data_IF_460399671896
#
_entry.id   IF_460399671896
#
_cell.length_a   1.000
_cell.length_b   1.000
_cell.length_c   1.000
_cell.angle_alpha   90.00
_cell.angle_beta   90.00
_cell.angle_gamma   90.00
#
_symmetry.space_group_name_H-M   'P 1'
#
loop_
_entity.id
_entity.type
_entity.pdbx_description
1 polymer ?
#
# COMPACT_ATOMS: atom_id res chain seq x y z
N UNK A 1 -4.64 -4.54 23.79
CA UNK A 1 -2.76 -4.87 23.08
C UNK A 1 -1.98 -3.85 23.45
N UNK A 2 -0.84 -4.78 24.54
CA UNK A 2 0.02 -4.12 25.03
C UNK A 2 0.82 -3.23 24.68
N UNK A 3 1.65 -2.19 24.36
CA UNK A 3 2.38 -1.16 23.64
C UNK A 3 3.60 -1.59 23.11
N UNK A 4 4.31 -2.65 23.97
CA UNK A 4 5.66 -3.71 23.65
C UNK A 4 5.26 -4.17 22.50
N UNK A 5 3.50 -5.15 22.22
CA UNK A 5 3.07 -5.32 21.26
C UNK A 5 3.09 -4.90 20.02
N UNK A 6 2.60 -3.62 20.34
CA UNK A 6 2.59 -2.46 18.93
C UNK A 6 3.60 -2.24 18.21
N UNK A 7 4.93 -2.22 19.06
CA UNK A 7 6.27 -1.81 18.67
C UNK A 7 6.97 -3.39 17.40
N UNK A 8 6.05 -4.16 17.68
CA UNK A 8 7.01 -5.24 16.61
C UNK A 8 6.09 -5.09 15.06
N UNK A 9 5.05 -4.47 15.28
CA UNK A 9 4.35 -4.08 14.01
C UNK A 9 5.38 -3.53 13.01
N UNK A 10 6.05 -2.63 12.81
CA UNK A 10 6.61 -1.79 11.64
C UNK A 10 7.72 -3.20 11.61
N UNK A 11 7.94 -4.03 12.32
CA UNK A 11 9.38 -5.26 11.88
C UNK A 11 8.86 -6.43 10.87
N UNK A 12 7.23 -5.96 11.09
CA UNK A 12 6.47 -7.21 9.90
C UNK A 12 5.86 -6.58 8.58
N UNK A 13 5.16 -5.04 9.09
CA UNK A 13 4.93 -4.32 7.36
C UNK A 13 5.77 -3.61 7.37
N UNK A 14 6.54 -3.53 6.35
CA UNK A 14 7.56 -2.04 6.02
C UNK A 14 7.23 -0.71 6.25
N UNK A 15 8.24 -0.40 6.79
CA UNK A 15 7.77 1.12 7.61
C UNK A 15 7.25 2.50 7.07
N UNK A 16 6.45 2.94 6.84
CA UNK A 16 5.72 3.93 6.06
C UNK A 16 4.71 3.31 5.27
N UNK A 17 4.41 2.22 4.73
CA UNK A 17 3.42 1.17 4.49
C UNK A 17 1.99 1.73 5.29
N UNK A 18 2.53 1.17 6.21
CA UNK A 18 1.09 1.50 7.73
C UNK A 18 0.83 3.05 7.38
N UNK A 19 1.53 4.16 7.16
CA UNK A 19 1.08 5.22 7.07
C UNK A 19 -0.11 5.68 6.17
N UNK A 20 -0.47 4.87 5.24
CA UNK A 20 -1.16 4.50 3.93
C UNK A 20 -2.28 3.96 3.63
N UNK A 21 -1.58 2.31 4.52
CA UNK A 21 -2.45 1.23 4.23
C UNK A 21 -3.24 0.25 5.58
N UNK A 22 -4.16 -0.19 5.51
CA UNK A 22 -4.81 -0.83 6.72
C UNK A 22 -4.56 -2.14 6.82
N UNK A 23 -3.59 -3.08 7.48
CA UNK A 23 -4.07 -4.40 7.02
C UNK A 23 -5.16 -5.11 7.36
N UNK A 24 -6.32 -5.42 6.11
CA UNK A 24 -7.80 -6.00 6.70
C UNK A 24 -7.53 -7.39 6.79
N UNK A 25 -6.85 -7.89 6.69
CA UNK A 25 -6.91 -9.80 6.85
C UNK A 25 -5.47 -9.94 6.35
N UNK A 26 -5.00 -11.22 7.24
CA UNK A 26 -4.00 -12.26 6.83
C UNK A 26 -4.47 -13.66 6.50
N UNK A 27 -3.77 -14.35 5.41
CA UNK A 27 -3.88 -15.89 5.81
C UNK A 27 -2.68 -16.64 6.03
N UNK A 28 -2.35 -17.75 6.80
CA UNK A 28 -1.51 -18.49 6.88
C UNK A 28 -1.56 -20.30 6.73
N UNK A 29 -0.50 -20.84 5.52
CA UNK A 29 -0.69 -22.27 5.70
C UNK A 29 0.47 -22.48 4.91
N UNK A 30 0.77 -23.63 4.97
CA UNK A 30 2.00 -24.56 3.95
C UNK A 30 2.97 -23.55 4.36
N UNK A 31 4.02 -23.05 4.89
CA UNK A 31 5.24 -22.53 4.65
C UNK A 31 4.98 -21.29 4.09
N UNK A 32 3.63 -20.61 3.82
CA UNK A 32 3.51 -19.14 3.47
C UNK A 32 2.40 -18.33 4.82
N UNK A 33 3.00 -16.87 4.19
CA UNK A 33 1.88 -15.91 5.20
C UNK A 33 1.47 -14.80 3.69
N UNK A 34 0.15 -14.60 3.55
CA UNK A 34 -0.24 -13.74 2.82
C UNK A 34 -0.92 -12.49 3.50
N UNK A 35 -0.66 -11.47 3.66
CA UNK A 35 -1.07 -10.12 4.28
C UNK A 35 -1.70 -9.50 3.41
N UNK A 36 -2.96 -8.92 3.62
CA UNK A 36 -4.13 -7.96 3.15
C UNK A 36 -3.77 -6.78 2.78
N UNK A 37 -3.49 -5.30 2.37
CA UNK A 37 -3.33 -4.44 2.67
C UNK A 37 -4.49 -3.60 2.06
N UNK A 38 -5.03 -2.91 2.41
CA UNK A 38 -5.89 -1.59 1.59
C UNK A 38 -5.28 -0.48 1.99
N UNK A 39 -5.57 0.41 0.57
CA UNK A 39 -5.22 1.86 1.21
C UNK A 39 -6.31 2.55 1.51
N UNK A 40 -5.66 3.16 2.94
CA UNK A 40 -7.27 3.96 3.64
C UNK A 40 -7.17 4.96 3.07
N UNK A 41 -8.51 6.03 3.92
CA UNK A 41 -9.55 7.52 3.38
C UNK A 41 -8.37 8.34 3.63
N UNK A 42 -7.15 8.32 2.97
CA UNK A 42 -6.44 9.56 3.02
C UNK A 42 -6.57 9.97 1.67
N UNK A 43 -6.97 11.39 1.70
CA UNK A 43 -6.84 12.42 0.18
C UNK A 43 -5.76 11.91 0.17
N UNK A 44 -4.96 11.97 -1.25
CA UNK A 44 -3.52 11.90 -1.85
C UNK A 44 -2.96 13.86 -1.88
N UNK A 45 -2.24 13.93 -1.27
CA UNK A 45 -1.57 15.07 -1.19
C UNK A 45 -1.17 16.29 -2.10
N UNK A 46 -1.24 15.60 -3.39
CA UNK A 46 -1.57 16.29 -4.29
C UNK A 46 -2.83 16.34 -5.18
N UNK A 47 -3.82 16.07 -4.68
CA UNK A 47 -5.23 16.12 -4.61
C UNK A 47 -6.28 16.73 -3.58
N UNK A 48 -5.40 18.01 -2.14
CA UNK A 48 -5.95 17.94 -1.38
C UNK A 48 -6.86 18.77 -1.41
N UNK A 49 -6.87 20.49 -2.63
CA UNK A 49 -7.60 21.11 -2.92
C UNK A 49 -8.92 20.69 -4.10
N UNK A 50 -8.84 18.88 -4.35
CA UNK A 50 -9.80 19.11 -4.94
C UNK A 50 -11.26 18.01 -4.15
N UNK A 51 -12.34 17.98 -4.62
CA UNK A 51 -13.43 16.99 -4.36
C UNK A 51 -13.17 15.90 -5.20
N UNK A 52 -12.86 15.18 -3.64
CA UNK A 52 -12.29 13.33 -4.11
C UNK A 52 -13.27 12.88 -3.41
N UNK A 53 -14.36 11.77 -4.05
CA UNK A 53 -14.99 10.76 -3.62
C UNK A 53 -14.17 9.19 -4.13
N UNK A 54 -13.95 8.29 -2.71
CA UNK A 54 -13.72 6.97 -2.46
C UNK A 54 -14.52 6.17 -3.74
N UNK A 55 -14.24 5.45 -4.82
CA UNK A 55 -14.60 4.64 -5.70
C UNK A 55 -14.20 3.66 -5.62
N UNK A 56 -13.93 2.98 -4.64
CA UNK A 56 -13.54 1.85 -4.69
C UNK A 56 -12.09 1.48 -4.72
N UNK A 57 -11.69 0.28 -5.17
CA UNK A 57 -10.19 -0.15 -5.25
C UNK A 57 -9.77 -0.49 -6.92
N UNK A 58 -8.54 -0.90 -7.51
CA UNK A 58 -8.27 -0.99 -8.04
C UNK A 58 -7.94 -2.84 -7.80
N UNK A 59 -7.68 -3.31 -8.96
CA UNK A 59 -7.22 -5.46 -8.60
C UNK A 59 -5.90 -5.28 -7.64
N UNK A 60 -5.83 -5.89 -6.77
CA UNK A 60 -5.12 -5.94 -6.40
C UNK A 60 -3.76 -6.68 -6.51
N UNK A 61 -2.63 -6.24 -6.01
CA UNK A 61 -1.22 -6.58 -6.44
C UNK A 61 -0.26 -7.20 -5.37
N UNK A 62 -0.05 -8.29 -5.93
CA UNK A 62 0.66 -9.14 -4.93
C UNK A 62 2.50 -9.22 -5.14
N UNK A 63 2.83 -8.36 -4.17
CA UNK A 63 4.34 -9.08 -3.73
C UNK A 63 4.71 -9.53 -2.89
N UNK A 64 6.11 -9.88 -2.74
CA UNK A 64 6.81 -11.38 -2.07
C UNK A 64 7.77 -10.35 -1.06
N UNK A 65 7.33 -10.34 0.34
CA UNK A 65 8.52 -9.48 1.22
C UNK A 65 9.33 -10.82 1.68
N UNK A 66 10.07 -10.06 2.29
CA UNK A 66 11.38 -11.02 3.40
C UNK A 66 10.97 -12.00 4.24
N UNK A 67 11.26 -13.86 3.78
CA UNK A 67 10.57 -14.88 4.45
C UNK A 67 10.68 -14.41 6.15
N UNK A 68 9.23 -14.39 6.93
CA UNK A 68 9.01 -14.54 8.25
C UNK A 68 9.41 -15.70 8.69
N UNK A 69 9.93 -16.04 9.74
CA UNK A 69 10.03 -17.22 10.53
C UNK A 69 9.99 -18.67 9.57
N UNK A 70 10.05 -18.82 8.70
CA UNK A 70 10.49 -20.06 7.73
C UNK A 70 9.09 -20.00 6.36
N UNK A 71 8.28 -19.02 6.76
CA UNK A 71 7.24 -18.53 5.93
C UNK A 71 7.56 -17.63 4.60
N UNK A 72 7.18 -18.05 3.37
CA UNK A 72 6.99 -16.81 2.35
C UNK A 72 5.81 -16.00 2.31
N UNK A 73 6.55 -14.56 2.58
CA UNK A 73 5.30 -13.59 2.88
C UNK A 73 5.53 -13.19 1.51
N UNK A 74 3.95 -12.51 1.67
CA UNK A 74 3.16 -12.09 0.08
C UNK A 74 2.66 -11.11 1.18
N UNK A 75 2.86 -9.88 0.02
CA UNK A 75 1.47 -8.60 0.33
C UNK A 75 1.18 -8.69 -0.72
N UNK A 76 -0.84 -8.43 -0.49
CA UNK A 76 -1.68 -8.17 -1.80
C UNK A 76 -2.03 -7.10 -1.12
N UNK A 77 -1.95 -6.18 -2.04
CA UNK A 77 -2.10 -4.48 -1.87
C UNK A 77 -3.12 -3.69 -2.83
N UNK A 78 -4.32 -3.75 -2.25
CA UNK A 78 -5.05 -2.64 -2.90
C UNK A 78 -5.21 -1.14 -2.78
N UNK A 79 -5.16 -0.90 -3.99
CA UNK A 79 -4.91 0.81 -3.89
C UNK A 79 -6.27 1.34 -4.28
N UNK A 80 -6.99 2.36 -3.42
CA UNK A 80 -7.86 3.18 -3.40
C UNK A 80 -7.87 4.18 -5.00
N UNK A 81 -8.72 3.95 -5.71
CA UNK A 81 -9.82 4.49 -6.92
C UNK A 81 -10.52 5.82 -6.15
N UNK A 82 -10.29 7.19 -6.76
CA UNK A 82 -10.34 8.50 -6.32
C UNK A 82 -10.87 9.19 -7.67
N UNK A 83 -12.57 9.13 -7.53
CA UNK A 83 -13.27 9.91 -8.82
C UNK A 83 -12.68 11.77 -8.50
N UNK A 84 -12.10 12.51 -9.13
CA UNK A 84 -11.72 13.88 -8.92
C UNK A 84 -13.62 14.52 -9.84
N UNK A 85 -14.50 15.07 -8.49
CA UNK A 85 -15.31 15.85 -9.20
C UNK A 85 -15.28 16.91 -9.71
N UNK A 86 -14.30 17.61 -9.58
CA UNK A 86 -14.00 18.73 -10.25
C UNK A 86 -13.72 18.76 -11.87
N UNK A 87 -12.75 16.95 -12.28
CA UNK A 87 -12.60 16.36 -13.45
C UNK A 87 -13.36 16.05 -14.18
N UNK A 88 -13.91 14.87 -12.93
CA UNK A 88 -14.95 13.92 -13.58
C UNK A 88 -14.07 12.80 -13.81
N UNK A 89 -12.86 12.82 -13.42
CA UNK A 89 -11.56 11.85 -13.86
C UNK A 89 -11.61 10.61 -12.57
N UNK A 90 -11.26 9.69 -12.73
CA UNK A 90 -10.56 8.75 -12.17
C UNK A 90 -9.36 9.03 -11.90
N UNK A 91 -9.14 9.65 -10.37
CA UNK A 91 -7.35 9.87 -9.98
C UNK A 91 -6.54 8.68 -9.30
N UNK A 92 -5.58 8.69 -8.68
CA UNK A 92 -4.77 7.95 -7.81
C UNK A 92 -3.58 8.76 -7.52
N UNK A 93 -3.59 8.12 -6.61
CA UNK A 93 -2.12 8.41 -5.21
C UNK A 93 -0.74 8.34 -6.34
N UNK A 94 -0.32 9.64 -6.26
CA UNK A 94 1.17 9.56 -7.00
C UNK A 94 2.60 8.80 -5.81
N UNK A 95 2.54 7.40 -5.72
CA UNK A 95 3.74 6.84 -4.89
C UNK A 95 5.00 7.70 -5.14
N UNK A 96 5.45 7.85 -6.29
CA UNK A 96 6.76 8.82 -5.96
C UNK A 96 7.16 10.00 -4.88
N UNK A 97 5.55 10.59 -4.72
CA UNK A 97 6.02 12.15 -3.74
C UNK A 97 5.41 11.30 -2.19
N UNK A 98 5.50 10.21 -2.04
CA UNK A 98 5.55 9.45 -1.05
C UNK A 98 6.52 8.56 -0.42
N UNK A 99 7.52 8.09 -1.40
CA UNK A 99 8.69 7.40 -1.27
C UNK A 99 10.14 8.32 -0.31
N UNK A 100 9.32 9.27 0.76
CA UNK A 100 10.51 9.61 0.96
C UNK A 100 10.98 8.99 2.70
N UNK A 101 11.86 8.12 2.25
CA UNK A 101 12.19 7.58 3.39
C UNK A 101 13.15 6.48 3.21
N UNK A 102 13.19 5.12 3.65
CA UNK A 102 14.07 4.07 3.96
C UNK A 102 13.59 3.43 2.10
N UNK A 103 15.16 2.77 2.14
CA UNK A 103 15.28 2.14 0.33
C UNK A 103 14.34 0.86 0.39
N UNK A 104 13.56 0.49 1.30
CA UNK A 104 12.38 0.14 1.52
C UNK A 104 11.09 0.64 0.72
N UNK A 105 10.88 1.56 1.80
CA UNK A 105 9.89 2.75 1.53
C UNK A 105 10.15 3.23 -0.55
N UNK A 106 11.14 2.96 -0.55
CA UNK A 106 11.55 3.56 -2.55
C UNK A 106 11.22 2.20 -3.31
N UNK A 107 11.71 1.16 -2.81
CA UNK A 107 11.79 0.28 -3.41
C UNK A 107 9.77 -0.53 -3.22
N UNK A 108 9.64 -0.23 -2.33
CA UNK A 108 7.80 -0.58 -2.77
C UNK A 108 7.26 0.67 -3.31
N UNK A 109 7.35 1.91 -3.07
CA UNK A 109 6.89 2.76 -4.25
C UNK A 109 7.61 2.56 -5.63
N UNK A 110 8.16 2.05 -6.05
CA UNK A 110 9.07 1.78 -7.29
C UNK A 110 8.13 0.63 -7.76
N UNK A 111 7.41 -0.07 -6.81
CA UNK A 111 7.09 -1.31 -7.46
C UNK A 111 5.69 -0.55 -7.63
N UNK A 112 4.94 0.01 -7.23
CA UNK A 112 3.57 0.47 -7.05
C UNK A 112 3.59 1.41 -8.22
N UNK A 113 4.52 1.72 -8.67
CA UNK A 113 5.10 2.59 -9.98
C UNK A 113 4.48 1.52 -11.50
N UNK A 114 5.34 0.66 -10.87
CA UNK A 114 5.41 -0.21 -11.75
C UNK A 114 4.34 -1.64 -12.75
N UNK A 115 3.49 -1.02 -11.45
CA UNK A 115 1.98 -1.71 -11.61
C UNK A 115 1.04 -0.55 -12.01
N UNK A 116 1.32 0.88 -12.01
CA UNK A 116 0.20 2.05 -12.20
C UNK A 116 -0.14 1.99 -13.70
N UNK A 117 0.84 1.19 -14.57
CA UNK A 117 1.00 1.56 -16.30
C UNK A 117 0.94 2.87 -16.87
N UNK A 118 2.11 3.19 -16.07
CA UNK A 118 3.12 4.40 -16.35
C UNK A 118 4.16 3.67 -17.61
N UNK A 119 4.58 3.55 -18.61
CA UNK A 119 5.39 3.72 -19.07
C UNK A 119 6.98 3.70 -18.78
N UNK A 120 7.74 2.91 -18.17
CA UNK A 120 9.39 3.42 -17.88
C UNK A 120 9.52 4.21 -19.61
N UNK A 121 9.75 5.39 -19.12
CA UNK A 121 10.60 6.06 -19.70
C UNK A 121 12.09 5.81 -19.53
#
# INVERSE_FOLDING_TARGET
MHDSFKALIPLIIPEGVSNYFEMTHYSQGEGRLDIFLEEMIIIPEEFEHNKLVSKGFYEPVTLQDFPIRGQQVYLHVKRRRWLNQDTDQVVYRNWELVAKGTRITQDFAAFLKGISGQPST
#
